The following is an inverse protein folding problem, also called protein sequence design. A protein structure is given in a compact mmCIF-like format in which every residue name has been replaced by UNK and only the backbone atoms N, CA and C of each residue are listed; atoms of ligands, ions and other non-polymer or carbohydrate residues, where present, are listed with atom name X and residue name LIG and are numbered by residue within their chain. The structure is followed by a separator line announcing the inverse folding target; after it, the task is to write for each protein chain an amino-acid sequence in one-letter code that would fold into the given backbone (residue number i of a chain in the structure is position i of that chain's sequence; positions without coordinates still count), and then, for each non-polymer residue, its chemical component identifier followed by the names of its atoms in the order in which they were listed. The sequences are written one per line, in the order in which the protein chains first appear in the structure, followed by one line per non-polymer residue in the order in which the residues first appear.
data_IF_301437786014
#
_entry.id   IF_301437786014
#
_cell.length_a   1.000
_cell.length_b   1.000
_cell.length_c   1.000
_cell.angle_alpha   90.00
_cell.angle_beta   90.00
_cell.angle_gamma   90.00
#
_symmetry.space_group_name_H-M   'P 1'
#
loop_
_entity.id
_entity.type
_entity.pdbx_description
1 polymer ?
#
# COMPACT_ATOMS: atom_id res chain seq x y z
N UNK A 1 7.02 18.27 25.25
CA UNK A 1 6.47 17.72 26.04
C UNK A 1 6.68 17.71 27.69
N UNK A 2 7.41 18.46 28.02
CA UNK A 2 7.61 18.88 29.31
C UNK A 2 6.74 20.34 30.10
N UNK A 3 6.18 21.11 28.87
CA UNK A 3 5.60 22.00 29.30
C UNK A 3 4.50 22.18 30.70
N UNK A 4 4.26 22.67 31.35
CA UNK A 4 3.15 22.16 32.53
C UNK A 4 2.01 22.50 31.73
N UNK A 5 0.67 22.22 31.96
CA UNK A 5 -0.19 21.89 31.34
C UNK A 5 -0.50 21.25 29.98
N UNK A 6 0.27 20.85 29.46
CA UNK A 6 0.69 20.23 27.89
C UNK A 6 -0.43 18.74 28.05
N UNK A 7 -0.77 18.22 28.98
CA UNK A 7 -1.41 16.82 29.34
C UNK A 7 -2.88 17.70 29.82
N UNK A 8 -3.21 18.67 29.92
CA UNK A 8 -4.77 19.06 30.06
C UNK A 8 -5.54 19.62 29.00
N UNK A 9 -4.95 19.75 27.81
CA UNK A 9 -5.75 19.32 26.36
C UNK A 9 -5.37 17.80 25.98
N UNK A 10 -6.32 17.09 26.22
CA UNK A 10 -5.93 15.49 25.62
C UNK A 10 -6.36 15.44 23.83
N UNK A 11 -6.58 16.17 22.78
CA UNK A 11 -6.50 15.68 21.85
C UNK A 11 -5.96 16.58 21.75
N UNK A 12 -5.19 17.60 21.55
CA UNK A 12 -3.91 18.88 21.04
C UNK A 12 -2.69 17.81 21.85
N UNK A 13 -1.86 17.27 22.81
CA UNK A 13 -1.80 16.33 23.31
C UNK A 13 -1.46 15.06 22.36
N UNK A 14 -2.20 14.76 21.80
CA UNK A 14 -2.34 13.31 21.33
C UNK A 14 -2.25 13.87 19.58
N UNK A 15 -2.87 14.68 19.46
CA UNK A 15 -2.23 15.42 18.00
C UNK A 15 -0.64 15.70 17.90
N UNK A 16 0.06 16.44 18.60
CA UNK A 16 1.16 16.98 18.60
C UNK A 16 2.17 15.43 19.31
N UNK A 17 1.90 14.55 19.94
CA UNK A 17 2.24 13.39 20.14
C UNK A 17 2.38 12.63 19.28
N UNK A 18 1.34 12.34 17.87
CA UNK A 18 1.65 11.80 16.66
C UNK A 18 1.96 12.93 15.70
N UNK A 19 2.73 13.92 15.75
CA UNK A 19 3.50 14.71 15.23
C UNK A 19 4.82 14.40 15.22
N UNK A 20 5.15 14.50 16.73
CA UNK A 20 6.22 14.26 16.87
C UNK A 20 7.02 12.63 16.31
N UNK A 21 6.24 11.83 16.96
CA UNK A 21 6.58 10.25 16.36
C UNK A 21 7.16 10.24 14.71
N UNK A 22 5.92 10.86 14.09
CA UNK A 22 5.79 11.15 12.55
C UNK A 22 7.20 11.50 12.07
N UNK A 23 7.47 12.87 12.55
CA UNK A 23 9.21 13.02 12.61
C UNK A 23 10.37 12.85 13.18
N UNK A 24 9.62 12.24 13.82
CA UNK A 24 11.32 11.10 14.72
C UNK A 24 11.28 9.77 13.68
N UNK A 25 10.16 9.32 13.05
CA UNK A 25 10.14 8.25 12.41
C UNK A 25 11.26 8.47 10.97
N UNK A 26 10.54 9.77 10.33
CA UNK A 26 11.29 10.61 9.16
C UNK A 26 12.83 11.05 9.57
N UNK A 27 13.18 10.77 10.81
CA UNK A 27 14.69 11.33 10.58
C UNK A 27 15.24 9.76 10.98
N UNK A 28 14.53 8.77 11.78
CA UNK A 28 15.17 8.23 12.19
C UNK A 28 15.45 6.66 10.38
N UNK A 29 14.54 7.07 9.43
CA UNK A 29 14.68 6.46 8.23
C UNK A 29 15.53 7.21 7.49
N UNK A 30 15.87 8.83 7.13
CA UNK A 30 16.74 9.28 6.66
C UNK A 30 18.42 8.74 7.35
N UNK A 31 18.75 8.77 8.92
CA UNK A 31 19.76 8.15 9.33
C UNK A 31 19.94 6.68 8.71
N UNK A 32 19.10 5.92 8.67
CA UNK A 32 18.80 4.41 8.06
C UNK A 32 19.32 4.44 7.17
N UNK A 33 18.73 5.52 5.70
CA UNK A 33 19.55 5.42 4.73
C UNK A 33 20.75 5.95 4.67
N UNK A 34 21.58 6.72 5.23
CA UNK A 34 22.31 7.40 5.36
C UNK A 34 23.74 6.01 5.37
N UNK A 35 23.28 5.02 6.97
CA UNK A 35 23.94 4.33 7.55
C UNK A 35 24.39 3.33 6.50
N UNK A 36 22.91 2.68 5.37
CA UNK A 36 23.25 1.50 3.81
C UNK A 36 24.04 2.26 3.16
N UNK A 37 23.40 3.70 2.78
CA UNK A 37 24.84 4.23 2.01
C UNK A 37 26.63 4.11 2.47
N UNK A 38 26.40 4.67 3.25
CA UNK A 38 28.19 4.36 4.11
C UNK A 38 28.17 2.36 4.30
N UNK A 39 27.38 1.84 4.45
CA UNK A 39 28.28 0.13 4.43
C UNK A 39 27.86 -0.40 2.99
N UNK A 40 27.31 0.02 2.40
CA UNK A 40 27.79 -0.05 0.66
C UNK A 40 28.27 0.41 0.09
N UNK A 41 28.93 1.46 0.36
CA UNK A 41 29.96 2.22 -0.20
C UNK A 41 31.58 1.68 0.58
N UNK A 42 31.54 1.29 1.72
CA UNK A 42 32.39 0.39 2.28
C UNK A 42 32.22 -0.69 2.03
N UNK A 43 31.82 -2.08 1.69
CA UNK A 43 31.53 -3.19 1.08
C UNK A 43 32.36 -2.89 -0.76
N UNK A 44 31.73 -1.95 -1.44
CA UNK A 44 32.70 -1.82 -2.73
C UNK A 44 33.75 -1.62 -2.48
N UNK A 45 33.93 -0.58 -1.58
CA UNK A 45 35.93 -0.57 -1.21
C UNK A 45 36.26 -1.85 -0.91
N UNK A 46 35.78 -2.60 -0.20
CA UNK A 46 36.92 -4.03 0.39
C UNK A 46 36.65 -4.92 -0.60
N UNK A 47 35.90 -4.43 -1.27
CA UNK A 47 35.23 -6.04 -2.59
C UNK A 47 36.24 -5.36 -3.77
N UNK A 48 37.14 -3.80 -4.03
CA UNK A 48 37.67 -3.65 -4.79
C UNK A 48 39.17 -4.29 -4.49
N UNK A 49 39.39 -3.99 -3.00
CA UNK A 49 40.74 -3.99 -2.64
C UNK A 49 40.98 -5.06 -2.22
N UNK A 50 40.29 -6.22 -2.37
CA UNK A 50 40.67 -7.84 -1.74
C UNK A 50 40.39 -8.49 -2.90
N UNK A 51 39.38 -7.54 -4.25
CA UNK A 51 39.43 -8.64 -5.08
C UNK A 51 38.17 -9.66 -5.50
N UNK A 52 37.54 -9.81 -4.49
CA UNK A 52 36.41 -10.69 -4.13
C UNK A 52 35.12 -10.39 -4.22
N UNK A 53 34.81 -11.62 -5.22
CA UNK A 53 33.51 -11.73 -6.17
C UNK A 53 32.15 -11.91 -4.85
N UNK A 54 32.65 -12.60 -3.73
CA UNK A 54 31.12 -12.67 -2.69
C UNK A 54 31.19 -11.06 -1.98
N UNK A 55 31.76 -10.80 -1.33
CA UNK A 55 31.67 -9.20 -1.23
C UNK A 55 31.17 -8.36 -2.25
N UNK A 56 31.36 -8.19 -3.74
CA UNK A 56 30.77 -7.43 -4.64
C UNK A 56 29.30 -8.17 -5.11
N UNK A 57 29.21 -9.58 -4.97
CA UNK A 57 27.76 -9.75 -4.66
C UNK A 57 26.40 -9.11 -3.47
N UNK A 58 27.55 -9.28 -2.45
CA UNK A 58 26.76 -8.45 -0.89
C UNK A 58 26.94 -7.65 -1.42
N UNK A 59 27.46 -6.50 -1.89
CA UNK A 59 27.26 -5.09 -2.05
C UNK A 59 26.07 -4.72 -3.12
N UNK A 60 26.06 -5.49 -3.87
CA UNK A 60 24.60 -5.36 -4.90
C UNK A 60 23.57 -5.93 -4.42
N UNK A 61 23.33 -6.78 -3.45
CA UNK A 61 22.11 -7.27 -2.75
C UNK A 61 21.63 -6.17 -1.88
N UNK A 62 22.43 -5.40 -1.04
CA UNK A 62 22.39 -3.97 -0.47
C UNK A 62 22.07 -2.95 -1.16
N UNK A 63 22.52 -3.19 -2.68
CA UNK A 63 22.13 -1.84 -3.05
C UNK A 63 20.63 -2.12 -3.51
N UNK A 64 20.36 -3.18 -4.22
CA UNK A 64 18.97 -3.17 -4.38
C UNK A 64 18.21 -3.11 -3.31
N UNK A 65 18.35 -3.62 -2.28
CA UNK A 65 17.31 -3.48 -0.96
C UNK A 65 17.64 -2.33 -0.71
N UNK A 66 18.48 -1.25 -0.98
CA UNK A 66 18.48 0.57 -0.62
C UNK A 66 17.78 1.13 -1.68
N UNK A 67 17.92 0.53 -2.98
CA UNK A 67 17.12 0.85 -3.95
C UNK A 67 15.63 1.22 -3.87
N UNK A 68 14.65 0.04 -3.77
CA UNK A 68 13.57 -0.61 -3.17
C UNK A 68 13.26 0.15 -1.65
N UNK A 69 14.41 0.63 -1.15
CA UNK A 69 13.45 1.53 0.16
C UNK A 69 13.37 3.12 -0.24
N UNK A 70 14.29 3.22 -1.20
CA UNK A 70 14.07 4.47 -1.74
C UNK A 70 13.18 4.92 -2.17
N UNK A 71 13.14 4.27 -3.43
CA UNK A 71 11.68 3.85 -3.89
C UNK A 71 10.42 4.43 -3.08
N UNK A 72 10.52 3.43 -1.82
CA UNK A 72 9.52 3.64 -1.21
C UNK A 72 9.09 5.30 -0.60
N UNK A 73 10.08 5.22 0.15
CA UNK A 73 10.26 6.97 0.69
C UNK A 73 9.93 7.97 -0.31
N UNK A 74 10.47 8.09 -1.30
CA UNK A 74 10.10 8.70 -2.69
C UNK A 74 8.83 8.94 -2.34
N UNK A 75 8.22 7.54 -2.87
CA UNK A 75 6.36 7.28 -2.62
C UNK A 75 5.60 8.46 -1.81
N UNK A 76 6.52 8.16 0.03
CA UNK A 76 5.83 9.02 0.53
C UNK A 76 5.82 10.46 0.97
N UNK A 77 6.97 10.62 0.16
CA UNK A 77 7.39 12.20 0.33
C UNK A 77 6.29 12.65 -1.15
N UNK A 78 6.17 12.42 -2.16
CA UNK A 78 5.06 12.45 -2.92
C UNK A 78 3.61 12.88 -2.72
N UNK A 79 3.02 12.48 -1.27
CA UNK A 79 2.42 12.02 -0.96
C UNK A 79 1.44 13.17 0.42
N UNK A 80 1.77 14.46 -0.48
CA UNK A 80 1.80 15.54 0.23
C UNK A 80 0.59 16.49 0.22
N UNK A 81 -0.92 15.50 -0.26
CA UNK A 81 -1.55 16.23 -0.05
C UNK A 81 -2.43 16.84 0.88
N UNK A 82 -3.47 18.19 1.39
CA UNK A 82 -4.14 17.86 2.50
C UNK A 82 -4.71 16.32 2.89
N UNK A 83 -5.62 15.78 2.14
CA UNK A 83 -5.81 14.65 2.76
C UNK A 83 -4.93 13.38 2.45
N UNK A 84 -3.66 13.32 2.11
CA UNK A 84 -2.94 11.59 1.63
C UNK A 84 -2.93 11.63 3.03
N UNK A 85 -2.51 12.22 4.03
CA UNK A 85 -2.46 11.11 5.07
C UNK A 85 -4.02 10.43 5.73
N UNK A 86 -4.29 10.90 5.13
CA UNK A 86 -6.29 10.31 5.73
C UNK A 86 -6.53 8.69 5.27
N UNK A 87 -7.12 8.19 6.53
CA UNK A 87 -7.61 6.72 6.11
C UNK A 87 -8.86 6.96 4.58
N UNK A 88 -8.85 5.92 4.03
CA UNK A 88 -9.62 6.38 2.86
C UNK A 88 -10.84 5.31 2.37
N UNK A 89 -11.66 5.45 2.43
CA UNK A 89 -12.95 4.71 1.95
C UNK A 89 -13.07 4.06 0.57
N UNK A 90 -13.18 2.93 0.40
CA UNK A 90 -13.18 2.52 -1.02
C UNK A 90 -15.00 2.31 -1.15
N UNK A 91 -15.39 2.38 -2.05
CA UNK A 91 -16.58 1.89 -2.85
C UNK A 91 -16.50 1.24 -4.25
N UNK A 92 -16.88 -0.14 -4.27
CA UNK A 92 -16.73 -0.73 -5.41
C UNK A 92 -18.10 -1.41 -5.86
N UNK A 93 -19.05 -1.12 -7.25
CA UNK A 93 -20.21 -1.57 -7.93
C UNK A 93 -19.64 -2.24 -9.17
N UNK A 94 -20.47 -3.13 -8.99
CA UNK A 94 -20.41 -4.16 -9.95
C UNK A 94 -21.42 -3.18 -11.08
N UNK A 95 -20.38 -3.40 -12.42
CA UNK A 95 -21.22 -2.58 -13.53
C UNK A 95 -22.29 -3.42 -14.32
N UNK A 96 -22.33 -3.10 -15.16
CA UNK A 96 -23.62 -3.31 -16.44
C UNK A 96 -23.13 -4.91 -17.27
N UNK A 97 -22.24 -5.79 -16.27
CA UNK A 97 -21.73 -7.09 -16.99
C UNK A 97 -22.58 -8.51 -16.48
N UNK A 98 -23.89 -8.26 -15.45
CA UNK A 98 -24.67 -9.26 -14.86
C UNK A 98 -23.54 -9.72 -13.91
N UNK A 99 -23.44 -11.14 -13.68
CA UNK A 99 -22.41 -11.98 -12.86
C UNK A 99 -21.10 -11.74 -12.93
N UNK A 100 -20.70 -11.79 -14.03
CA UNK A 100 -19.12 -11.40 -14.47
C UNK A 100 -18.87 -9.96 -13.95
N UNK A 101 -19.49 -9.04 -14.06
CA UNK A 101 -18.74 -7.47 -13.40
C UNK A 101 -19.05 -8.29 -11.88
N UNK A 102 -20.36 -9.01 -11.15
CA UNK A 102 -20.02 -9.35 -9.50
C UNK A 102 -18.84 -9.99 -9.49
N UNK A 103 -18.01 -10.90 -9.77
CA UNK A 103 -17.07 -11.70 -10.22
C UNK A 103 -15.76 -10.98 -10.20
N UNK A 104 -15.76 -9.86 -11.02
CA UNK A 104 -14.93 -8.27 -11.21
C UNK A 104 -14.63 -7.59 -9.87
N UNK A 105 -15.41 -7.64 -9.40
CA UNK A 105 -15.71 -6.59 -8.14
C UNK A 105 -15.20 -7.17 -7.31
N UNK A 106 -15.29 -8.50 -7.06
CA UNK A 106 -15.04 -9.48 -5.97
C UNK A 106 -13.30 -10.15 -6.16
N UNK A 107 -12.93 -9.76 -7.48
CA UNK A 107 -11.60 -10.06 -7.81
C UNK A 107 -10.70 -8.54 -7.50
N UNK A 108 -11.14 -7.47 -7.69
CA UNK A 108 -10.83 -6.14 -7.05
C UNK A 108 -10.80 -5.94 -5.62
N UNK A 109 -11.73 -6.30 -5.15
CA UNK A 109 -11.58 -5.98 -3.43
C UNK A 109 -10.70 -7.08 -3.03
N UNK A 110 -10.86 -8.26 -3.25
CA UNK A 110 -9.52 -9.10 -2.82
C UNK A 110 -8.29 -8.93 -3.22
N UNK A 111 -7.81 -7.85 -4.21
CA UNK A 111 -7.00 -7.75 -4.69
C UNK A 111 -6.45 -6.04 -3.64
N UNK A 112 -7.16 -5.59 -3.33
CA UNK A 112 -7.15 -4.09 -2.42
C UNK A 112 -7.10 -4.86 -1.02
N UNK A 113 -7.67 -5.69 -0.47
CA UNK A 113 -7.63 -6.30 0.88
C UNK A 113 -6.49 -6.41 1.04
N UNK A 114 -5.70 -7.61 0.20
CA UNK A 114 -4.19 -8.10 -0.06
C UNK A 114 -3.27 -7.12 -0.41
N UNK A 115 -3.60 -6.01 -0.67
CA UNK A 115 -2.49 -4.87 -1.22
C UNK A 115 -3.04 -3.98 0.03
N UNK A 116 -3.61 -3.88 1.22
CA UNK A 116 -3.73 -3.08 2.08
C UNK A 116 -3.08 -4.06 3.49
N UNK A 117 -3.31 -5.87 3.45
CA UNK A 117 -2.54 -6.61 4.30
C UNK A 117 -1.03 -6.09 3.99
N UNK A 118 -0.40 -6.61 3.11
CA UNK A 118 1.01 -6.50 2.43
C UNK A 118 1.47 -4.75 3.35
N UNK A 119 0.91 -3.75 3.30
CA UNK A 119 1.38 -2.59 3.27
C UNK A 119 1.13 -2.40 5.31
N UNK A 120 0.32 -3.59 5.85
CA UNK A 120 0.01 -3.56 7.66
C UNK A 120 -0.75 -2.74 7.43
N UNK A 121 -1.95 -2.61 6.89
CA UNK A 121 -3.54 -1.57 6.93
C UNK A 121 -4.49 -2.46 7.51
N UNK A 122 -4.92 -1.96 8.15
CA UNK A 122 -6.30 -2.50 8.76
C UNK A 122 -7.16 -2.46 7.27
N UNK A 123 -8.61 -3.05 7.36
CA UNK A 123 -9.42 -2.85 6.63
C UNK A 123 -10.39 -3.48 7.60
N UNK A 124 -11.23 -2.05 7.21
CA UNK A 124 -12.95 -3.14 7.72
C UNK A 124 -14.04 -2.43 6.89
N UNK A 125 -14.35 -3.92 7.05
CA UNK A 125 -15.51 -3.34 5.76
C UNK A 125 -17.18 -2.79 6.50
N UNK A 126 -17.70 -1.83 6.09
CA UNK A 126 -18.57 -0.89 6.27
C UNK A 126 -19.93 -1.11 5.25
N UNK A 127 -20.08 -1.82 4.21
CA UNK A 127 -21.18 -2.47 3.52
C UNK A 127 -20.75 -3.56 2.98
N UNK A 128 -21.60 -4.74 2.75
CA UNK A 128 -21.60 -5.61 1.79
C UNK A 128 -23.02 -5.72 1.34
N UNK A 129 -23.09 -5.85 -0.54
CA UNK A 129 -24.16 -6.38 -1.00
C UNK A 129 -23.34 -7.46 -1.64
N UNK A 130 -24.00 -9.40 -1.54
CA UNK A 130 -23.34 -10.05 -2.37
C UNK A 130 -24.39 -9.95 -3.77
N UNK A 131 -23.86 -10.67 -5.24
CA UNK A 131 -24.11 -10.39 -6.27
C UNK A 131 -25.82 -11.59 -5.92
N UNK A 132 -26.77 -11.57 -7.27
CA UNK A 132 -27.55 -12.55 -6.97
C UNK A 132 -27.45 -14.17 -7.62
N UNK A 133 -26.09 -13.99 -7.98
CA UNK A 133 -25.80 -15.85 -8.44
C UNK A 133 -24.33 -15.64 -8.03
N UNK A 134 -23.48 -15.06 -7.94
CA UNK A 134 -22.15 -14.80 -7.42
C UNK A 134 -21.45 -13.58 -7.45
N UNK A 135 -20.63 -13.55 -6.55
CA UNK A 135 -19.42 -12.39 -6.74
C UNK A 135 -19.75 -11.39 -5.84
N UNK A 136 -19.75 -10.01 -6.30
CA UNK A 136 -20.07 -9.10 -5.28
C UNK A 136 -20.76 -7.86 -6.47
N UNK A 137 -22.25 -7.26 -5.95
CA UNK A 137 -22.38 -6.52 -6.29
C UNK A 137 -22.44 -5.03 -5.97
N UNK A 138 -22.06 -4.98 -4.70
CA UNK A 138 -21.55 -3.41 -3.89
C UNK A 138 -20.43 -3.85 -2.70
N UNK A 139 -19.31 -3.35 -2.32
CA UNK A 139 -19.12 -3.09 -1.26
C UNK A 139 -18.13 -1.86 -0.83
N UNK A 140 -18.56 -1.22 0.46
CA UNK A 140 -17.87 -0.35 0.97
C UNK A 140 -17.02 -0.58 2.03
N UNK A 141 -15.46 -0.63 1.80
CA UNK A 141 -14.90 -0.95 3.03
C UNK A 141 -13.85 0.50 3.30
N UNK A 142 -13.38 0.40 4.55
CA UNK A 142 -12.36 1.33 4.86
C UNK A 142 -11.18 0.79 5.01
N UNK A 143 -9.90 1.35 4.52
CA UNK A 143 -8.82 1.21 4.77
C UNK A 143 -7.89 1.99 5.98
N UNK A 144 -7.67 1.50 7.08
CA UNK A 144 -7.13 2.45 7.88
C UNK A 144 -5.41 1.99 8.28
N UNK A 145 -4.54 3.46 7.40
CA UNK A 145 -2.91 3.61 7.55
C UNK A 145 -2.75 4.51 7.57
N UNK A 146 -1.38 4.86 7.39
CA UNK A 146 -0.74 6.22 7.16
C UNK A 146 -0.78 6.21 5.66
N UNK A 147 -1.05 7.66 5.60
CA UNK A 147 -1.28 7.61 3.67
C UNK A 147 -2.21 7.05 2.84
N UNK A 148 -3.31 6.32 3.57
CA UNK A 148 -3.89 4.98 2.79
C UNK A 148 -4.92 5.58 1.72
N UNK A 149 -5.13 7.14 1.95
CA UNK A 149 -6.13 7.66 0.63
C UNK A 149 -5.31 8.44 -0.17
N UNK A 150 -3.65 8.45 0.06
CA UNK A 150 -2.98 9.11 -0.77
C UNK A 150 -2.68 8.13 -1.76
N UNK A 151 -2.36 6.77 -1.39
CA UNK A 151 -2.17 5.80 -2.40
C UNK A 151 -3.06 5.14 -3.02
N UNK A 152 -4.39 5.54 -2.82
CA UNK A 152 -6.19 4.68 -3.25
C UNK A 152 -6.70 6.14 -4.46
N UNK A 153 -6.77 7.51 -3.99
CA UNK A 153 -6.99 8.00 -4.78
C UNK A 153 -6.83 8.61 -6.07
N UNK A 154 -5.57 7.79 -6.92
CA UNK A 154 -5.72 7.49 -8.09
C UNK A 154 -6.40 6.16 -8.61
N UNK A 155 -6.41 5.56 -8.03
CA UNK A 155 -7.73 4.34 -8.52
C UNK A 155 -9.81 4.70 -8.32
N UNK A 156 -9.59 6.01 -8.56
CA UNK A 156 -11.13 5.92 -9.19
C UNK A 156 -11.02 5.98 -10.03
N UNK A 157 -12.43 5.22 -10.99
CA UNK A 157 -12.55 5.36 -12.14
C UNK A 157 -12.98 4.03 -12.40
N UNK A 158 -13.02 3.49 -13.87
CA UNK A 158 -13.51 2.21 -13.96
C UNK A 158 -12.40 1.27 -14.52
N UNK A 159 -12.93 0.21 -13.77
CA UNK A 159 -11.60 -0.81 -13.66
C UNK A 159 -12.47 -1.29 -14.48
N UNK A 160 -11.36 -2.13 -16.48
CA UNK A 160 -12.10 -3.06 -17.03
C UNK A 160 -11.12 -3.96 -17.34
N UNK A 161 -11.86 -5.48 -16.62
CA UNK A 161 -10.97 -6.21 -17.62
C UNK A 161 -11.51 -7.20 -18.41
N UNK A 162 -10.09 -7.56 -19.04
CA UNK A 162 -10.55 -8.15 -20.28
C UNK A 162 -9.78 -9.76 -20.61
N UNK A 163 -10.61 -10.91 -20.03
CA UNK A 163 -10.53 -11.97 -19.95
C UNK A 163 -10.82 -13.42 -20.70
N UNK A 164 -10.88 -14.41 -20.95
CA UNK A 164 -11.88 -15.72 -21.29
C UNK A 164 -12.76 -15.30 -19.86
N UNK A 165 -14.17 -15.74 -19.98
CA UNK A 165 -14.83 -15.48 -19.06
C UNK A 165 -14.91 -16.97 -18.56
N UNK A 166 -14.83 -17.17 -17.37
CA UNK A 166 -14.68 -18.51 -16.97
C UNK A 166 -16.48 -19.24 -16.06
N UNK A 167 -17.21 -17.94 -16.77
CA UNK A 167 -18.56 -18.09 -16.35
C UNK A 167 -19.51 -18.53 -17.55
N UNK A 168 -19.22 -18.09 -18.57
CA UNK A 168 -19.56 -17.99 -19.83
C UNK A 168 -19.07 -19.87 -20.81
N UNK A 169 -18.13 -20.19 -20.38
CA UNK A 169 -17.74 -21.66 -20.99
C UNK A 169 -18.31 -22.60 -20.59
N UNK A 170 -19.45 -22.81 -19.39
CA UNK A 170 -20.67 -23.52 -19.48
C UNK A 170 -21.91 -23.85 -20.44
N UNK A 171 -21.74 -22.52 -20.57
CA UNK A 171 -23.05 -21.98 -21.78
C UNK A 171 -22.62 -22.36 -22.98
N UNK A 172 -21.25 -22.72 -23.41
CA UNK A 172 -20.92 -23.07 -24.98
C UNK A 172 -20.95 -24.52 -25.33
N UNK A 173 -21.20 -25.18 -24.86
CA UNK A 173 -21.40 -26.81 -25.31
C UNK A 173 -22.64 -26.81 -26.05
N UNK A 174 -22.46 -26.81 -27.24
CA UNK A 174 -23.00 -26.32 -28.41
C UNK A 174 -24.09 -27.67 -28.86
N UNK A 175 -25.31 -28.28 -28.93
CA UNK A 175 -25.85 -28.82 -29.09
C UNK A 175 -25.40 -29.36 -30.60
N UNK A 176 -24.91 -31.16 -30.75
CA UNK A 176 -24.99 -31.31 -31.67
C UNK A 176 -26.02 -31.55 -32.41
#
# INVERSE_FOLDING_TARGET
MEAPGFWDDAEAAQEKSKLLKGLKDDVETCAHLYQQYEDIETLIQMGYEENDEELAQEAREEFDSFVQTLDNIKIRTLLSGEYDKCNAILKLNAGAGGTESCDWAQMLYRMYTRWAERKGFTVEELDFLEGEEAGIKSVTFQVNGENAYGYLKSEKGVHRLVRISPVSYTHLTLPT
#
